data_IF_300867584029
#
_entry.id   IF_300867584029
#
_cell.length_a   1.000
_cell.length_b   1.000
_cell.length_c   1.000
_cell.angle_alpha   90.00
_cell.angle_beta   90.00
_cell.angle_gamma   90.00
#
_symmetry.space_group_name_H-M   'P 1'
#
loop_
_entity.id
_entity.type
_entity.pdbx_description
1 polymer ?
#
# COMPACT_ATOMS: atom_id res chain seq x y z
N UNK A 1 22.13 -19.20 -16.71
CA UNK A 1 22.37 -18.31 -15.93
C UNK A 1 21.61 -16.63 -15.47
N UNK A 2 21.25 -16.40 -16.57
CA UNK A 2 19.96 -14.99 -16.77
C UNK A 2 19.00 -15.37 -16.06
N UNK A 3 18.16 -16.04 -16.13
CA UNK A 3 16.67 -16.25 -15.36
C UNK A 3 17.20 -16.49 -14.19
N UNK A 4 18.39 -17.21 -13.30
CA UNK A 4 18.63 -17.69 -12.20
C UNK A 4 18.90 -16.39 -11.54
N UNK A 5 19.82 -15.23 -12.19
CA UNK A 5 20.30 -14.28 -11.43
C UNK A 5 18.85 -12.77 -11.44
N UNK A 6 17.79 -13.14 -12.31
CA UNK A 6 16.83 -12.30 -12.54
C UNK A 6 15.82 -13.12 -10.93
N UNK A 7 15.96 -14.19 -10.69
CA UNK A 7 14.96 -14.39 -9.97
C UNK A 7 15.16 -14.36 -8.50
N UNK A 8 17.23 -14.68 -8.75
CA UNK A 8 17.53 -13.99 -7.25
C UNK A 8 17.44 -12.79 -7.08
N UNK A 9 17.65 -11.96 -7.97
CA UNK A 9 17.25 -10.10 -7.60
C UNK A 9 15.78 -10.07 -6.83
N UNK A 10 14.93 -10.60 -7.63
CA UNK A 10 13.68 -10.61 -7.19
C UNK A 10 13.29 -10.98 -6.01
N UNK A 11 14.35 -12.20 -5.36
CA UNK A 11 14.12 -13.06 -3.81
C UNK A 11 15.12 -11.80 -3.21
N UNK A 12 16.33 -11.19 -3.33
CA UNK A 12 16.56 -10.73 -2.64
C UNK A 12 15.78 -9.03 -1.83
N UNK A 13 15.33 -8.32 -3.38
CA UNK A 13 14.67 -7.39 -3.79
C UNK A 13 13.14 -7.19 -2.56
N UNK A 14 12.44 -8.67 -2.45
CA UNK A 14 11.60 -8.87 -1.37
C UNK A 14 12.19 -8.70 0.06
N UNK A 15 13.23 -9.19 0.48
CA UNK A 15 13.57 -9.45 1.26
C UNK A 15 13.93 -8.38 2.41
N UNK A 16 14.87 -7.62 1.45
CA UNK A 16 15.37 -6.24 1.39
C UNK A 16 14.15 -5.03 1.97
N UNK A 17 12.82 -5.20 1.01
CA UNK A 17 12.30 -4.34 1.28
C UNK A 17 11.13 -4.73 2.64
N UNK A 18 10.41 -5.99 2.65
CA UNK A 18 9.83 -6.66 3.49
C UNK A 18 10.78 -5.78 4.87
N UNK A 19 12.02 -6.28 5.26
CA UNK A 19 12.61 -5.43 6.43
C UNK A 19 12.24 -4.03 6.48
N UNK A 20 12.98 -3.71 5.30
CA UNK A 20 12.68 -1.91 5.21
C UNK A 20 11.80 -1.25 5.52
N UNK A 21 10.66 -1.83 5.09
CA UNK A 21 9.57 -1.27 5.07
C UNK A 21 8.00 -1.89 5.73
N UNK A 22 8.08 -3.26 5.89
CA UNK A 22 7.03 -3.92 6.85
C UNK A 22 5.88 -3.35 8.15
N UNK A 23 6.60 -2.13 8.43
CA UNK A 23 5.99 -1.74 9.73
C UNK A 23 4.97 -0.38 8.87
N UNK A 24 5.84 -0.38 7.84
CA UNK A 24 4.81 0.80 7.16
C UNK A 24 2.97 0.12 5.95
N UNK A 25 3.76 -1.18 6.21
CA UNK A 25 2.85 -1.61 5.14
C UNK A 25 1.27 -2.08 5.64
N UNK A 26 0.95 -2.36 7.25
CA UNK A 26 -0.17 -2.28 7.75
C UNK A 26 -0.77 -0.74 7.76
N UNK A 27 0.14 0.05 8.50
CA UNK A 27 -0.19 1.64 8.86
C UNK A 27 -0.35 2.08 8.00
N UNK A 28 -0.02 2.41 6.76
CA UNK A 28 -0.09 3.53 6.02
C UNK A 28 -0.76 2.29 4.29
N UNK A 29 -1.29 1.28 4.88
CA UNK A 29 -2.25 0.84 3.65
C UNK A 29 -2.38 1.12 3.18
N UNK A 30 -3.27 2.10 2.64
CA UNK A 30 -4.00 2.91 1.57
C UNK A 30 -2.70 3.35 0.37
N UNK A 31 -1.62 3.76 1.11
CA UNK A 31 -0.86 4.44 0.45
C UNK A 31 0.27 3.05 -0.31
N UNK A 32 0.39 2.61 0.70
CA UNK A 32 1.04 0.86 -0.26
C UNK A 32 0.42 -0.02 -0.66
N UNK A 33 -0.69 0.29 -0.99
CA UNK A 33 -1.77 0.01 -2.15
C UNK A 33 -1.39 -0.09 -3.39
N UNK A 34 -1.82 1.44 -3.41
CA UNK A 34 -1.35 2.54 -4.58
C UNK A 34 -0.04 2.16 -5.27
N UNK A 35 1.04 2.53 -3.75
CA UNK A 35 2.93 2.07 -4.60
C UNK A 35 2.80 0.66 -5.30
N UNK A 36 1.90 -0.66 -4.89
CA UNK A 36 2.17 -1.84 -5.53
C UNK A 36 1.74 -1.46 -6.93
N UNK A 37 0.38 -0.54 -7.09
CA UNK A 37 -0.14 -0.87 -8.09
C UNK A 37 0.45 0.00 -9.29
N UNK A 38 0.86 0.79 -8.87
CA UNK A 38 2.11 2.11 -9.79
C UNK A 38 3.42 1.24 -10.40
N UNK A 39 3.49 0.32 -9.24
CA UNK A 39 4.81 -0.18 -9.43
C UNK A 39 4.84 -1.79 -10.55
N UNK A 40 3.62 -2.14 -10.07
CA UNK A 40 2.83 -3.76 -11.32
C UNK A 40 3.00 -2.80 -12.59
N UNK A 41 2.16 -1.92 -12.90
CA UNK A 41 1.96 -1.04 -14.06
C UNK A 41 3.34 -0.36 -14.79
N UNK A 42 4.83 0.04 -13.87
CA UNK A 42 5.77 0.10 -13.84
C UNK A 42 6.90 -1.31 -14.90
N UNK A 43 6.35 -2.30 -13.79
CA UNK A 43 7.07 -3.52 -14.03
C UNK A 43 6.44 -4.00 -15.82
N UNK A 44 4.94 -4.23 -16.16
CA UNK A 44 4.04 -4.00 -16.97
C UNK A 44 4.96 -3.40 -18.75
N UNK A 45 5.46 -2.13 -18.20
CA UNK A 45 5.51 -1.16 -19.10
C UNK A 45 7.48 -1.60 -19.48
N UNK A 46 7.76 -2.04 -18.69
CA UNK A 46 9.66 -2.51 -18.80
C UNK A 46 9.21 -3.93 -19.59
N UNK A 47 8.40 -4.75 -19.15
CA UNK A 47 8.12 -5.97 -19.84
C UNK A 47 8.41 -5.51 -21.54
N UNK A 48 7.44 -4.83 -21.74
CA UNK A 48 6.58 -4.17 -23.66
C UNK A 48 8.39 -3.29 -24.01
N UNK A 49 8.67 -2.63 -23.08
CA UNK A 49 9.77 -2.07 -23.57
C UNK A 49 11.22 -2.72 -24.23
N UNK A 50 11.46 -3.96 -22.89
CA UNK A 50 12.48 -5.10 -22.84
C UNK A 50 12.65 -5.52 -24.05
N UNK A 51 12.04 -6.25 -24.97
CA UNK A 51 12.47 -6.54 -26.32
C UNK A 51 13.11 -5.72 -27.18
N UNK A 52 12.78 -4.31 -27.26
CA UNK A 52 13.75 -3.30 -28.12
C UNK A 52 15.14 -2.90 -27.40
N UNK A 53 15.57 -3.40 -26.60
CA UNK A 53 17.23 -3.80 -25.87
C UNK A 53 17.63 -4.87 -26.43
N UNK A 54 18.96 -4.74 -26.39
CA UNK A 54 19.98 -5.78 -26.78
C UNK A 54 21.19 -5.57 -25.79
N UNK A 55 22.29 -7.35 -25.85
CA UNK A 55 23.21 -7.53 -25.34
C UNK A 55 22.72 -7.50 -23.94
N UNK A 56 23.76 -6.60 -22.90
CA UNK A 56 23.32 -6.59 -21.67
C UNK A 56 22.01 -6.42 -20.88
N UNK A 57 21.62 -5.14 -21.78
CA UNK A 57 20.38 -4.25 -21.23
C UNK A 57 19.37 -4.94 -20.86
N UNK A 58 18.83 -6.06 -22.02
CA UNK A 58 17.62 -6.72 -21.97
C UNK A 58 17.35 -7.43 -20.75
N UNK A 59 18.27 -8.18 -20.08
CA UNK A 59 18.32 -9.54 -18.80
C UNK A 59 18.35 -7.94 -17.85
N UNK A 60 19.02 -6.53 -17.95
CA UNK A 60 18.84 -5.41 -16.95
C UNK A 60 17.68 -5.48 -16.73
N UNK A 61 16.56 -5.01 -17.57
CA UNK A 61 15.32 -4.83 -17.83
C UNK A 61 14.47 -5.72 -17.13
N UNK A 62 15.01 -7.05 -17.42
CA UNK A 62 13.97 -8.39 -16.80
C UNK A 62 14.24 -8.38 -15.31
N UNK A 63 15.69 -8.63 -14.53
CA UNK A 63 15.80 -8.42 -13.21
C UNK A 63 14.91 -7.07 -12.60
N UNK A 64 14.93 -6.26 -13.31
CA UNK A 64 14.39 -4.78 -12.60
C UNK A 64 12.82 -5.22 -12.30
N UNK A 65 12.31 -5.70 -13.38
CA UNK A 65 10.65 -6.00 -13.79
C UNK A 65 10.72 -6.99 -12.77
N UNK A 66 11.63 -7.65 -12.45
CA UNK A 66 11.32 -8.96 -11.64
C UNK A 66 11.27 -8.51 -10.31
N UNK A 67 11.96 -7.38 -9.96
CA UNK A 67 12.54 -6.74 -8.64
C UNK A 67 11.27 -6.46 -8.28
N UNK A 68 10.81 -4.84 -8.92
CA UNK A 68 9.37 -4.47 -8.98
C UNK A 68 8.53 -5.51 -9.07
N UNK A 69 8.17 -6.82 -9.52
CA UNK A 69 7.06 -7.75 -9.41
C UNK A 69 7.05 -8.23 -7.84
N UNK A 70 8.40 -8.35 -7.48
CA UNK A 70 8.62 -9.20 -6.24
C UNK A 70 8.60 -8.06 -4.97
N UNK A 71 8.49 -6.79 -5.26
CA UNK A 71 8.35 -5.50 -4.00
C UNK A 71 6.18 -5.75 -3.94
N UNK A 72 5.92 -5.74 -5.44
CA UNK A 72 4.35 -5.76 -6.04
C UNK A 72 3.98 -6.82 -4.54
N UNK A 73 4.38 -8.13 -4.87
CA UNK A 73 4.03 -9.29 -4.44
C UNK A 73 3.94 -9.44 -2.70
N UNK A 74 4.95 -8.02 -1.38
CA UNK A 74 5.29 -8.14 -0.77
C UNK A 74 4.15 -6.95 -0.41
N UNK A 75 4.23 -5.88 -0.76
CA UNK A 75 3.36 -4.70 -0.16
C UNK A 75 1.88 -5.04 -0.68
N UNK A 76 1.44 -5.35 -1.70
CA UNK A 76 0.20 -5.87 -2.11
C UNK A 76 -0.57 -6.91 -1.51
N UNK A 77 0.11 -7.85 -0.73
CA UNK A 77 -0.28 -9.28 0.18
C UNK A 77 -0.14 -8.36 1.23
N UNK A 78 0.28 -8.05 1.83
CA UNK A 78 0.25 -7.50 3.05
C UNK A 78 -0.79 -6.45 3.23
N UNK A 79 -1.14 -4.96 2.06
CA UNK A 79 -1.99 -4.52 1.94
C UNK A 79 -3.28 -4.93 1.56
N UNK A 80 -3.48 -6.50 0.36
CA UNK A 80 -4.40 -6.86 0.98
C UNK A 80 -4.80 -7.60 2.69
N UNK A 81 -4.29 -8.22 2.48
CA UNK A 81 -4.46 -8.93 4.11
C UNK A 81 -5.09 -7.54 4.97
N UNK A 82 -4.58 -6.81 5.09
CA UNK A 82 -5.28 -5.76 5.76
C UNK A 82 -6.49 -4.98 5.62
N UNK A 83 -6.75 -4.94 4.31
CA UNK A 83 -8.34 -4.62 3.65
C UNK A 83 -9.10 -6.01 3.90
N UNK A 84 -8.64 -7.30 3.99
CA UNK A 84 -9.29 -8.28 4.10
C UNK A 84 -9.95 -8.67 5.62
N UNK A 85 -9.25 -7.80 6.35
CA UNK A 85 -9.14 -8.08 7.96
C UNK A 85 -10.34 -6.78 8.18
N UNK A 86 -9.58 -5.39 7.39
CA UNK A 86 -11.01 -4.55 7.82
C UNK A 86 -12.25 -5.13 6.94
N UNK A 87 -12.68 -5.77 6.21
CA UNK A 87 -13.74 -6.43 5.37
C UNK A 87 -14.70 -7.42 6.89
N UNK A 88 -13.80 -8.12 6.84
CA UNK A 88 -14.19 -9.03 8.27
C UNK A 88 -14.71 -8.67 9.49
N UNK A 89 -15.99 -7.93 9.39
CA UNK A 89 -16.96 -7.51 10.77
C UNK A 89 -17.24 -9.17 11.27
N UNK A 90 -17.80 -9.64 11.18
CA UNK A 90 -18.03 -10.92 11.74
C UNK A 90 -16.93 -11.74 12.43
N UNK A 91 -16.27 -11.58 12.84
CA UNK A 91 -14.81 -12.46 12.73
C UNK A 91 -14.71 -13.92 11.69
N UNK A 92 -15.21 -13.65 10.52
CA UNK A 92 -14.86 -14.36 9.51
C UNK A 92 -14.20 -14.12 8.51
N UNK A 93 -13.40 -13.89 8.70
CA UNK A 93 -12.01 -13.55 8.03
C UNK A 93 -11.53 -14.58 7.32
N UNK A 94 -11.56 -15.46 7.34
CA UNK A 94 -11.40 -16.63 6.23
C UNK A 94 -12.56 -17.00 5.72
N UNK A 95 -13.94 -16.89 5.66
CA UNK A 95 -14.72 -16.44 4.66
C UNK A 95 -14.38 -15.83 3.37
N UNK A 96 -14.75 -13.87 3.75
CA UNK A 96 -14.20 -13.52 3.45
C UNK A 96 -12.49 -13.49 2.57
N UNK A 97 -11.62 -13.29 3.43
CA UNK A 97 -10.32 -14.04 2.39
C UNK A 97 -10.57 -15.14 1.22
N UNK A 98 -11.70 -16.33 1.62
CA UNK A 98 -11.88 -17.28 0.68
C UNK A 98 -12.65 -16.48 -0.62
N UNK A 99 -13.76 -15.74 -0.68
CA UNK A 99 -14.53 -14.91 -1.01
C UNK A 99 -13.17 -14.60 -2.35
N UNK A 100 -12.63 -13.39 -1.92
CA UNK A 100 -11.69 -12.31 -2.45
C UNK A 100 -10.75 -13.39 -3.18
N UNK A 101 -10.15 -14.62 -2.86
CA UNK A 101 -9.38 -15.43 -3.43
C UNK A 101 -10.04 -15.98 -4.91
N UNK A 102 -11.17 -16.14 -4.54
CA UNK A 102 -12.51 -16.84 -5.46
C UNK A 102 -12.54 -15.93 -6.54
N UNK A 103 -12.55 -14.34 -6.10
CA UNK A 103 -13.03 -13.21 -7.27
C UNK A 103 -11.74 -13.30 -8.04
N UNK A 104 -10.50 -13.10 -7.70
CA UNK A 104 -9.54 -12.76 -8.42
C UNK A 104 -9.31 -14.53 -9.60
N UNK A 105 -9.38 -15.47 -8.72
CA UNK A 105 -9.30 -16.59 -9.66
C UNK A 105 -10.62 -16.54 -10.76
N UNK A 106 -11.56 -16.15 -10.77
CA UNK A 106 -12.62 -15.80 -12.08
C UNK A 106 -12.04 -14.50 -12.86
N UNK A 107 -11.47 -13.57 -12.16
CA UNK A 107 -10.92 -12.85 -13.16
C UNK A 107 -9.67 -13.10 -13.93
N UNK A 108 -8.71 -13.31 -13.26
CA UNK A 108 -7.95 -14.32 -14.31
C UNK A 108 -8.14 -15.55 -14.96
N UNK A 109 -9.45 -16.08 -14.62
CA UNK A 109 -9.79 -17.10 -16.34
C UNK A 109 -10.61 -16.12 -17.04
N UNK A 110 -11.47 -15.17 -16.71
CA UNK A 110 -12.01 -14.23 -17.44
C UNK A 110 -10.63 -13.71 -18.40
N UNK A 111 -9.58 -12.99 -18.24
CA UNK A 111 -8.67 -12.40 -18.77
C UNK A 111 -7.80 -13.61 -19.22
N UNK A 112 -7.76 -14.90 -18.96
CA UNK A 112 -7.04 -15.72 -20.23
C UNK A 112 -7.84 -15.72 -21.47
N UNK A 113 -9.36 -15.99 -21.08
CA UNK A 113 -10.04 -16.09 -22.20
C UNK A 113 -10.24 -14.49 -23.27
N UNK A 114 -10.08 -13.51 -22.88
CA UNK A 114 -10.32 -12.31 -23.50
C UNK A 114 -8.54 -12.26 -23.89
N UNK A 115 -7.57 -12.95 -23.05
CA UNK A 115 -5.73 -12.95 -23.29
C UNK A 115 -5.99 -13.13 -25.20
N UNK A 116 -6.56 -14.31 -25.13
CA UNK A 116 -6.63 -15.83 -26.52
C UNK A 116 -7.56 -14.87 -27.50
N UNK A 117 -8.18 -14.25 -27.39
CA UNK A 117 -9.19 -13.51 -28.53
C UNK A 117 -8.30 -12.20 -28.86
N UNK A 118 -7.42 -11.67 -28.37
CA UNK A 118 -6.95 -10.33 -28.25
C UNK A 118 -5.64 -10.30 -28.53
N UNK A 119 -4.66 -11.12 -27.99
CA UNK A 119 -3.08 -11.27 -28.77
C UNK A 119 -3.44 -11.67 -30.14
N UNK A 120 -3.74 -12.53 -31.06
CA UNK A 120 -3.90 -12.51 -32.27
C UNK A 120 -4.49 -10.64 -33.14
N UNK A 121 -4.93 -10.00 -32.05
CA UNK A 121 -5.50 -8.47 -32.79
C UNK A 121 -4.41 -8.02 -32.68
N UNK A 122 -3.90 -7.70 -31.47
CA UNK A 122 -2.71 -7.02 -31.44
C UNK A 122 -1.10 -6.74 -32.15
N UNK A 123 -0.83 -8.54 -32.16
CA UNK A 123 0.59 -9.32 -32.35
C UNK A 123 1.08 -8.39 -33.56
N UNK A 124 0.82 -7.80 -34.90
CA UNK A 124 1.71 -7.18 -35.84
C UNK A 124 1.76 -5.71 -35.22
N UNK A 125 0.65 -4.99 -34.69
CA UNK A 125 0.40 -3.36 -34.20
C UNK A 125 1.32 -2.77 -32.75
N UNK A 126 2.77 -2.59 -32.75
CA UNK A 126 3.32 -2.31 -31.92
C UNK A 126 2.41 -0.92 -31.34
N UNK A 127 2.04 0.43 -32.16
CA UNK A 127 1.12 1.06 -31.88
C UNK A 127 -0.38 0.68 -31.29
N UNK A 128 -0.96 -0.24 -32.02
CA UNK A 128 -1.86 -0.62 -30.81
C UNK A 128 -1.71 -0.84 -29.04
N UNK A 129 -0.54 -1.68 -29.07
CA UNK A 129 -0.21 -2.21 -27.55
C UNK A 129 0.21 -0.91 -27.20
N UNK A 130 0.80 0.09 -27.54
CA UNK A 130 0.95 1.17 -26.51
C UNK A 130 0.33 1.90 -26.38
N UNK A 131 -0.55 2.11 -27.30
CA UNK A 131 -2.69 2.60 -27.39
C UNK A 131 -3.16 1.82 -26.22
N UNK A 132 -3.21 0.54 -25.97
CA UNK A 132 -3.85 0.06 -25.46
C UNK A 132 -3.69 -0.15 -23.84
N UNK A 133 -2.13 -0.52 -24.03
CA UNK A 133 -1.57 -0.02 -22.64
C UNK A 133 -1.70 0.89 -21.67
N UNK A 134 -1.17 2.58 -22.37
CA UNK A 134 -1.87 3.61 -21.82
C UNK A 134 -3.20 3.61 -21.31
N UNK A 135 -4.30 3.36 -22.22
CA UNK A 135 -5.38 3.29 -21.27
C UNK A 135 -5.82 2.43 -20.60
N UNK A 136 -5.40 1.50 -20.73
CA UNK A 136 -5.44 0.07 -19.45
C UNK A 136 -4.58 0.77 -17.91
N UNK A 137 -3.29 1.30 -18.01
CA UNK A 137 -2.61 1.90 -17.10
C UNK A 137 -3.57 2.91 -16.30
N UNK A 138 -3.63 3.81 -16.88
CA UNK A 138 -4.44 5.39 -16.47
C UNK A 138 -5.84 4.69 -15.98
N UNK A 139 -6.36 3.96 -16.83
CA UNK A 139 -7.90 3.27 -15.79
C UNK A 139 -7.51 2.11 -14.77
N UNK A 140 -6.58 1.52 -14.40
CA UNK A 140 -6.04 0.96 -13.63
C UNK A 140 -5.75 1.78 -12.11
N UNK A 141 -4.65 2.89 -12.49
CA UNK A 141 -4.05 3.37 -11.50
C UNK A 141 -5.47 4.32 -10.96
N UNK A 142 -6.58 5.25 -11.53
CA UNK A 142 -7.35 5.50 -11.42
C UNK A 142 -8.32 4.91 -10.71
N UNK A 143 -9.27 3.74 -11.44
CA UNK A 143 -9.70 2.65 -10.59
C UNK A 143 -9.44 2.49 -8.82
N UNK A 144 -7.74 1.80 -8.92
CA UNK A 144 -7.31 1.93 -7.72
C UNK A 144 -7.45 2.92 -6.47
N UNK A 145 -6.70 4.70 -7.53
CA UNK A 145 -7.02 5.29 -6.90
C UNK A 145 -8.69 5.34 -6.29
N UNK A 146 -9.88 5.31 -6.82
CA UNK A 146 -11.34 5.63 -6.47
C UNK A 146 -11.25 4.27 -5.16
N UNK A 147 -11.04 3.48 -5.62
CA UNK A 147 -11.05 2.22 -4.17
C UNK A 147 -10.43 2.18 -3.15
N UNK A 148 -9.37 2.45 -2.92
CA UNK A 148 -8.40 3.05 -1.71
C UNK A 148 -8.70 3.71 -1.40
N UNK A 149 -9.82 5.16 -2.04
CA UNK A 149 -10.18 6.46 -0.86
C UNK A 149 -11.59 6.14 -0.78
N UNK A 150 -12.33 4.75 -1.13
CA UNK A 150 -13.66 4.37 -0.70
C UNK A 150 -13.17 3.42 0.72
N UNK A 151 -11.81 3.14 1.22
CA UNK A 151 -11.92 2.59 2.53
C UNK A 151 -12.01 3.47 3.75
N UNK A 152 -12.24 2.75 4.48
CA UNK A 152 -13.15 3.80 5.60
C UNK A 152 -12.26 2.75 6.95
N UNK A 153 -10.55 2.51 7.34
CA UNK A 153 -10.33 1.87 8.01
C UNK A 153 -10.70 2.55 9.53
N UNK A 154 -10.80 1.99 11.02
CA UNK A 154 -11.85 2.04 12.02
C UNK A 154 -10.17 2.46 13.08
N UNK A 155 -9.00 2.30 12.23
CA UNK A 155 -7.66 1.64 12.88
C UNK A 155 -6.57 3.20 12.95
N UNK A 156 -6.20 3.70 14.07
CA UNK A 156 -5.38 5.19 14.01
C UNK A 156 -4.33 4.79 13.37
N UNK A 157 -3.93 5.17 11.69
CA UNK A 157 -2.59 5.79 12.12
C UNK A 157 -1.89 6.89 12.32
N UNK A 158 -0.86 7.36 12.16
CA UNK A 158 -0.22 8.28 12.28
C UNK A 158 -0.93 9.62 11.98
N UNK A 159 -1.38 9.65 10.50
CA UNK A 159 -1.75 10.89 9.92
C UNK A 159 -3.50 10.89 10.60
N UNK A 160 -4.41 9.89 11.06
CA UNK A 160 -5.93 10.00 10.85
C UNK A 160 -5.31 10.12 12.72
N UNK A 161 -4.64 9.58 13.27
CA UNK A 161 -4.06 10.02 14.57
C UNK A 161 -4.25 11.92 14.35
N UNK A 162 -3.17 12.37 14.22
CA UNK A 162 -3.08 13.69 13.86
C UNK A 162 -4.37 14.42 13.13
N UNK A 163 -5.03 14.30 12.69
CA UNK A 163 -6.35 14.95 12.36
C UNK A 163 -7.39 14.85 13.16
N UNK A 164 -7.38 13.85 14.30
CA UNK A 164 -7.84 13.45 14.93
C UNK A 164 -7.86 14.25 16.32
N UNK A 165 -6.69 14.28 16.67
CA UNK A 165 -5.85 15.17 17.61
C UNK A 165 -5.97 16.66 17.72
N UNK A 166 -6.29 17.47 16.17
CA UNK A 166 -6.04 18.31 15.86
C UNK A 166 -7.60 18.70 16.15
N UNK A 167 -8.57 17.83 15.50
CA UNK A 167 -10.38 18.08 15.73
C UNK A 167 -10.42 18.05 17.18
N UNK A 168 -9.88 17.32 18.18
CA UNK A 168 -9.83 17.30 19.54
C UNK A 168 -9.85 18.61 20.31
N UNK A 169 -8.47 19.14 20.14
CA UNK A 169 -7.94 20.89 20.49
C UNK A 169 -9.02 21.54 19.91
N UNK A 170 -9.28 21.32 18.83
CA UNK A 170 -11.02 22.21 18.52
C UNK A 170 -12.16 22.04 19.12
N UNK A 171 -12.40 20.93 20.24
CA UNK A 171 -13.75 20.58 20.44
C UNK A 171 -14.47 19.53 19.86
N UNK A 172 -14.07 18.91 18.92
CA UNK A 172 -14.52 18.43 17.65
C UNK A 172 -13.79 17.01 17.69
N UNK A 173 -14.69 16.24 17.45
CA UNK A 173 -14.21 14.82 17.38
C UNK A 173 -14.73 13.89 15.72
N UNK A 174 -13.76 14.31 15.28
CA UNK A 174 -14.06 14.04 13.06
C UNK A 174 -14.59 12.44 13.38
N UNK A 175 -15.26 11.99 12.85
CA UNK A 175 -16.10 10.72 13.05
C UNK A 175 -15.10 9.92 11.97
N UNK A 176 -15.00 8.80 11.59
CA UNK A 176 -14.06 7.70 10.74
C UNK A 176 -14.03 7.90 9.81
N UNK A 177 -15.69 8.58 8.87
CA UNK A 177 -15.57 8.68 7.58
C UNK A 177 -15.09 9.98 7.01
N UNK A 178 -14.86 11.29 8.18
CA UNK A 178 -14.02 12.28 7.85
C UNK A 178 -12.98 12.29 7.66
N UNK A 179 -11.86 11.79 8.80
CA UNK A 179 -11.07 11.44 9.59
C UNK A 179 -10.52 10.52 7.80
N UNK A 180 -11.09 9.29 7.18
CA UNK A 180 -10.46 8.85 6.06
C UNK A 180 -10.91 9.43 4.49
N UNK A 181 -11.46 10.70 5.01
CA UNK A 181 -11.65 11.34 3.82
C UNK A 181 -10.21 12.12 3.68
N UNK A 182 -10.07 13.05 4.78
CA UNK A 182 -9.36 13.65 4.76
C UNK A 182 -7.68 13.38 5.16
N UNK A 183 -7.58 11.85 4.85
CA UNK A 183 -6.28 11.12 5.15
C UNK A 183 -5.69 11.62 4.12
N UNK A 184 -4.18 12.18 3.86
CA UNK A 184 -3.38 12.33 3.17
C UNK A 184 -2.76 10.93 2.55
N UNK A 185 -2.66 10.73 1.29
CA UNK A 185 -2.25 9.19 0.31
C UNK A 185 -0.73 9.58 0.92
N UNK A 186 -0.11 10.35 0.13
CA UNK A 186 1.28 10.47 -0.25
C UNK A 186 2.43 11.42 0.72
N UNK A 187 1.89 12.40 0.91
CA UNK A 187 2.31 13.22 2.05
C UNK A 187 2.02 13.19 3.49
N UNK A 188 3.39 13.50 4.42
CA UNK A 188 3.13 13.37 5.91
C UNK A 188 2.56 15.15 6.42
N UNK A 189 1.69 14.39 7.32
CA UNK A 189 0.81 15.55 8.39
C UNK A 189 1.99 16.20 8.91
N UNK A 190 3.06 17.19 9.03
CA UNK A 190 3.66 17.62 9.49
C UNK A 190 5.20 16.32 9.91
N UNK A 191 6.01 17.19 11.38
CA UNK A 191 7.15 16.31 11.86
C UNK A 191 6.39 15.22 12.73
N UNK A 192 7.12 13.61 12.45
CA UNK A 192 6.90 12.43 13.56
C UNK A 192 6.13 13.28 15.16
N UNK A 193 5.30 13.43 15.33
CA UNK A 193 4.89 13.73 17.10
C UNK A 193 5.01 12.08 17.68
N UNK A 194 5.58 12.22 18.42
CA UNK A 194 5.57 11.17 19.46
C UNK A 194 4.22 11.73 20.24
N UNK A 195 3.78 10.83 20.05
CA UNK A 195 2.19 11.26 20.89
C UNK A 195 2.12 9.94 22.19
N UNK A 196 3.20 10.08 23.29
CA UNK A 196 3.13 9.58 24.34
C UNK A 196 4.90 10.32 24.86
N UNK A 197 4.65 10.16 26.42
CA UNK A 197 5.73 10.25 27.24
C UNK A 197 6.13 9.28 28.00
N UNK A 198 7.58 8.58 27.76
CA UNK A 198 7.70 7.38 28.82
C UNK A 198 6.90 7.80 30.13
N UNK A 199 6.43 6.32 30.85
CA UNK A 199 5.71 5.89 31.82
C UNK A 199 6.29 6.75 32.97
N UNK A 200 8.14 6.74 32.54
CA UNK A 200 9.37 7.02 33.97
C UNK A 200 8.57 9.20 33.81
N UNK A 201 8.64 9.45 32.29
CA UNK A 201 8.23 10.93 32.85
C UNK A 201 6.78 11.21 33.10
N UNK A 202 6.03 10.28 32.44
CA UNK A 202 4.56 10.68 33.23
C UNK A 202 4.48 10.89 34.81
N UNK A 203 5.61 9.66 35.44
CA UNK A 203 5.58 9.56 37.09
C UNK A 203 6.14 10.90 37.76
N UNK A 204 7.18 11.24 36.59
CA UNK A 204 7.99 12.68 37.04
C UNK A 204 7.18 14.03 37.52
N UNK A 205 6.32 14.28 35.81
CA UNK A 205 5.24 15.28 35.71
C UNK A 205 4.12 14.77 37.15
N UNK A 206 3.63 13.48 37.20
CA UNK A 206 2.77 13.23 38.12
C UNK A 206 2.96 13.75 39.91
N UNK A 207 4.36 13.36 40.00
CA UNK A 207 4.97 13.60 41.65
C UNK A 207 4.75 15.44 41.75
N UNK A 208 5.58 15.90 40.38
CA UNK A 208 5.91 17.31 40.24
C UNK A 208 4.11 17.79 40.54
N UNK A 209 3.33 17.44 40.16
CA UNK A 209 1.65 17.91 40.49
C UNK A 209 1.64 17.63 41.67
N UNK A 210 1.53 16.53 42.25
CA UNK A 210 1.37 16.14 43.61
C UNK A 210 1.87 17.15 44.93
N UNK A 211 3.28 17.16 44.82
CA UNK A 211 3.70 18.47 45.41
C UNK A 211 3.49 19.53 45.53
N UNK A 212 3.22 20.48 43.97
CA UNK A 212 2.38 21.81 44.07
C UNK A 212 1.39 21.73 44.87
N UNK A 213 0.29 20.43 44.14
CA UNK A 213 -0.62 20.24 45.21
C UNK A 213 -0.68 20.13 46.91
N UNK A 214 0.41 19.55 47.03
CA UNK A 214 0.85 19.88 48.42
C UNK A 214 1.05 21.08 49.67
N UNK A 215 2.00 21.62 48.47
CA UNK A 215 2.44 22.75 49.20
C UNK A 215 1.32 23.90 48.65
N UNK A 216 -0.20 23.75 48.00
CA UNK A 216 -1.07 24.97 48.15
C UNK A 216 -1.96 24.49 49.22
N UNK A 217 -1.90 23.52 49.20
CA UNK A 217 -2.92 23.08 50.84
C UNK A 217 -2.49 23.38 52.45
N UNK A 218 -1.00 23.86 52.24
CA UNK A 218 -0.66 23.76 53.47
C UNK A 218 -0.39 25.56 53.69
N UNK A 219 -0.90 26.06 52.95
CA UNK A 219 -1.53 27.61 53.21
C UNK A 219 -3.43 28.70 53.55
#
# INVERSE_FOLDING_TARGET
MTWLIKDGTGMIGRIIFAWAKGTELDSNCKKWRLVADVFNDLAFVIDITAPYFSGALFPAFCCLSSTLRAIVGVAGGATRTAVTRHQARRQNLADVAAKDGSQETLVNFISLIVSLIMLPAVNDSPMLVWFLATIFITFHIFANFKAVRALKFDTLNQKRLAICVRGFCDGIIPSVAKTNAEEPLFYRIGPMKHFGCSLADTMVILIHFIIQCSFAVAV
#
